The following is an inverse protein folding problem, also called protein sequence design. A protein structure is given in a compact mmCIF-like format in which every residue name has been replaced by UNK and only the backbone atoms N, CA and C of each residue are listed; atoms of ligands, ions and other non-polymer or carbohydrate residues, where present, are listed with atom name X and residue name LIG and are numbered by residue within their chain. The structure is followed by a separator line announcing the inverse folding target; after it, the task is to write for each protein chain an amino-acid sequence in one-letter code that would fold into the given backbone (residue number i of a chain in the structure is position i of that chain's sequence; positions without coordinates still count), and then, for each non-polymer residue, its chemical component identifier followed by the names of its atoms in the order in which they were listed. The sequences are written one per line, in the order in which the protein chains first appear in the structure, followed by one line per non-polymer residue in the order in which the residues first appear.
data_IF_883904483632
#
_entry.id   IF_883904483632
#
_cell.length_a   1.000
_cell.length_b   1.000
_cell.length_c   1.000
_cell.angle_alpha   90.00
_cell.angle_beta   90.00
_cell.angle_gamma   90.00
#
_symmetry.space_group_name_H-M   'P 1'
#
loop_
_entity.id
_entity.type
_entity.pdbx_description
1 polymer ?
#
# COMPACT_ATOMS: atom_id res chain seq x y z
N UNK A 1 -17.13 -10.63 39.87
CA UNK A 1 -15.76 -9.83 39.52
C UNK A 1 -14.95 -10.49 38.49
N UNK A 2 -15.52 -10.68 37.16
CA UNK A 2 -15.52 -9.77 35.80
C UNK A 2 -14.28 -9.93 35.65
N UNK A 3 -13.65 -10.39 34.71
CA UNK A 3 -13.83 -10.34 33.25
C UNK A 3 -13.34 -8.75 32.50
N UNK A 4 -11.90 -9.19 32.23
CA UNK A 4 -11.19 -8.25 31.17
C UNK A 4 -10.49 -9.54 30.30
N UNK A 5 -11.45 -9.11 29.13
CA UNK A 5 -11.16 -9.74 27.40
C UNK A 5 -9.77 -10.38 27.28
N UNK A 6 -9.83 -11.45 27.14
CA UNK A 6 -9.92 -11.95 25.97
C UNK A 6 -9.30 -11.22 24.55
N UNK A 7 -8.34 -12.00 23.82
CA UNK A 7 -7.80 -11.40 22.58
C UNK A 7 -6.88 -10.43 22.84
N UNK A 8 -5.74 -10.17 23.34
CA UNK A 8 -4.40 -9.74 22.19
C UNK A 8 -3.95 -10.43 21.14
N UNK A 9 -4.30 -9.48 20.42
CA UNK A 9 -4.53 -10.19 18.88
C UNK A 9 -3.34 -10.03 18.24
N UNK A 10 -3.15 -10.88 17.25
CA UNK A 10 -1.63 -11.26 16.89
C UNK A 10 -1.36 -10.24 16.22
N UNK A 11 0.31 -9.92 16.74
CA UNK A 11 0.78 -9.05 16.63
C UNK A 11 1.53 -9.09 14.93
N UNK A 12 0.72 -8.24 14.59
CA UNK A 12 0.92 -8.51 12.75
C UNK A 12 2.37 -7.64 12.47
N UNK A 13 3.26 -7.45 13.17
CA UNK A 13 4.51 -6.66 12.77
C UNK A 13 5.44 -7.66 13.17
N UNK A 14 6.12 -8.47 12.41
CA UNK A 14 7.42 -8.69 12.78
C UNK A 14 8.22 -7.57 11.67
N UNK A 15 8.70 -6.51 12.29
CA UNK A 15 9.86 -5.86 11.77
C UNK A 15 11.42 -6.76 11.98
N UNK A 16 11.36 -7.06 10.19
CA UNK A 16 12.36 -7.44 10.28
C UNK A 16 13.64 -6.48 10.16
N UNK A 17 14.57 -6.91 10.55
CA UNK A 17 15.94 -5.87 10.36
C UNK A 17 16.28 -4.83 11.01
N UNK A 18 17.01 -4.15 10.96
CA UNK A 18 17.53 -2.77 11.31
C UNK A 18 17.11 -2.06 10.37
N UNK A 19 16.49 -0.91 10.97
CA UNK A 19 15.58 -0.08 10.02
C UNK A 19 16.74 0.82 9.76
N UNK A 20 17.17 0.70 8.21
CA UNK A 20 17.70 2.25 7.61
C UNK A 20 16.39 3.24 7.55
N UNK A 21 16.67 3.86 8.59
CA UNK A 21 15.85 4.87 8.69
C UNK A 21 15.98 6.10 7.50
N UNK A 22 16.75 6.22 6.95
CA UNK A 22 16.99 7.18 6.15
C UNK A 22 16.41 6.52 5.16
N UNK A 23 16.97 5.35 4.10
CA UNK A 23 16.00 4.57 3.15
C UNK A 23 14.10 4.44 3.20
N UNK A 24 13.66 4.44 4.73
CA UNK A 24 12.43 4.43 4.89
C UNK A 24 12.01 5.50 4.62
N UNK A 25 12.55 6.84 5.15
CA UNK A 25 12.38 8.54 4.90
C UNK A 25 12.02 8.48 3.40
N UNK A 26 12.76 8.11 2.72
CA UNK A 26 13.03 8.45 1.08
C UNK A 26 11.98 7.67 0.74
N UNK A 27 11.31 6.33 0.75
CA UNK A 27 10.53 6.13 0.22
C UNK A 27 8.63 6.60 1.23
N UNK A 28 8.77 6.94 2.14
CA UNK A 28 7.88 7.63 2.42
C UNK A 28 7.71 9.17 1.86
N UNK A 29 9.08 9.58 1.38
CA UNK A 29 8.82 10.76 0.61
C UNK A 29 8.14 10.60 -0.55
N UNK A 30 8.68 9.97 -1.13
CA UNK A 30 8.06 9.24 -2.61
C UNK A 30 7.18 9.45 -2.33
N UNK A 31 6.46 8.54 -1.40
CA UNK A 31 4.72 8.02 -1.59
C UNK A 31 3.84 9.40 -1.32
N UNK A 32 4.68 10.14 -0.45
CA UNK A 32 4.04 11.24 -0.14
C UNK A 32 3.88 12.68 -1.34
N UNK A 33 5.02 12.60 -2.15
CA UNK A 33 5.24 13.68 -3.40
C UNK A 33 3.75 13.29 -4.13
N UNK A 34 4.31 11.33 -4.50
CA UNK A 34 3.10 10.99 -5.74
C UNK A 34 1.62 11.38 -5.17
N UNK A 35 1.27 10.89 -3.70
CA UNK A 35 -0.21 11.73 -3.34
C UNK A 35 -0.26 13.22 -3.75
N UNK A 36 0.72 13.65 -3.89
CA UNK A 36 0.60 15.43 -3.85
C UNK A 36 0.05 15.71 -5.10
N UNK A 37 0.44 14.87 -6.23
CA UNK A 37 0.42 15.56 -7.63
C UNK A 37 -1.57 14.52 -8.00
N UNK A 38 -1.67 13.76 -7.62
CA UNK A 38 -2.90 13.35 -8.57
C UNK A 38 -3.57 11.67 -7.43
N UNK A 39 -2.57 11.05 -6.50
CA UNK A 39 -2.89 10.30 -5.89
C UNK A 39 -2.48 8.73 -6.44
N UNK A 40 -2.39 7.90 -5.63
CA UNK A 40 -1.83 6.29 -5.72
C UNK A 40 -2.20 6.05 -6.91
N UNK A 41 -3.57 6.31 -7.14
CA UNK A 41 -4.22 5.43 -8.34
C UNK A 41 -5.10 6.31 -9.15
N UNK A 42 -5.33 6.22 -10.54
CA UNK A 42 -6.06 7.16 -11.35
C UNK A 42 -7.53 7.18 -10.86
N UNK A 43 -8.09 8.32 -10.51
CA UNK A 43 -9.66 8.51 -10.23
C UNK A 43 -10.65 8.31 -11.76
N UNK A 44 -11.59 7.65 -11.59
CA UNK A 44 -13.04 7.66 -12.34
C UNK A 44 -13.17 6.12 -11.77
N UNK A 45 -14.33 5.94 -12.95
CA UNK A 45 -15.02 4.52 -13.14
C UNK A 45 -14.66 4.60 -14.53
N UNK A 46 -13.55 2.81 -14.58
CA UNK A 46 -13.00 2.34 -15.48
C UNK A 46 -14.09 1.22 -15.97
N UNK A 47 -14.35 0.99 -16.94
CA UNK A 47 -15.20 -0.62 -17.76
C UNK A 47 -13.73 -1.12 -18.74
N UNK A 48 -14.47 -2.88 -18.13
CA UNK A 48 -13.38 -3.05 -18.94
C UNK A 48 -14.04 -4.46 -19.76
N UNK A 49 -13.62 -5.06 -20.20
CA UNK A 49 -13.69 -5.96 -21.21
C UNK A 49 -13.75 -7.30 -20.66
N UNK A 50 -12.81 -7.75 -20.05
CA UNK A 50 -12.45 -8.93 -18.97
C UNK A 50 -11.65 -8.60 -18.41
N UNK A 51 -11.04 -9.88 -17.34
CA UNK A 51 -10.04 -9.74 -15.80
C UNK A 51 -8.98 -9.38 -16.79
N UNK A 52 -8.57 -9.98 -17.77
CA UNK A 52 -7.07 -9.81 -18.26
C UNK A 52 -6.74 -8.28 -18.71
N UNK A 53 -7.61 -7.54 -19.32
CA UNK A 53 -7.55 -5.83 -19.64
C UNK A 53 -7.74 -5.67 -18.60
N UNK A 54 -8.36 -5.78 -17.38
CA UNK A 54 -8.56 -5.16 -16.15
C UNK A 54 -7.29 -5.52 -15.45
N UNK A 55 -6.61 -6.38 -15.76
CA UNK A 55 -5.01 -6.61 -14.39
C UNK A 55 -4.01 -6.15 -15.49
N UNK A 56 -4.21 -5.63 -17.03
CA UNK A 56 -2.51 -5.44 -17.53
C UNK A 56 -2.75 -3.55 -17.27
N UNK A 57 -4.28 -3.40 -16.97
CA UNK A 57 -4.39 -1.72 -16.73
C UNK A 57 -3.77 -1.56 -15.14
N UNK A 58 -4.28 -2.61 -14.34
CA UNK A 58 -3.21 -2.32 -12.59
C UNK A 58 -2.21 -2.34 -12.77
N UNK A 59 -1.97 -3.30 -13.67
CA UNK A 59 -0.83 -3.04 -13.59
C UNK A 59 0.64 -1.99 -14.18
N UNK A 60 -0.13 -1.59 -15.37
CA UNK A 60 0.59 -0.39 -15.81
C UNK A 60 0.46 0.68 -15.04
N UNK A 61 -0.57 0.53 -14.15
CA UNK A 61 -1.16 2.38 -13.71
C UNK A 61 -0.66 2.06 -12.08
N UNK A 62 -0.76 0.74 -11.58
CA UNK A 62 -0.53 0.92 -10.08
C UNK A 62 0.59 0.11 -9.64
N UNK A 63 1.18 -0.91 -10.39
CA UNK A 63 2.54 -1.66 -9.80
C UNK A 63 3.92 -0.78 -11.26
N UNK A 64 3.85 0.16 -10.75
CA UNK A 64 5.49 0.67 -10.58
C UNK A 64 6.77 -0.59 -10.38
N UNK A 65 7.06 -1.53 -11.29
CA UNK A 65 8.53 -1.64 -10.76
C UNK A 65 9.45 -0.82 -10.94
N UNK A 66 9.76 -0.23 -9.88
CA UNK A 66 11.14 0.11 -9.41
C UNK A 66 12.33 -0.18 -10.13
#
# INVERSE_FOLDING_TARGET
MDSFDEKIGKTVSRRSGESDSIHDAGILLDTISRLRDGGLCPTGVYRFKDFDEAEQWALRHLARPD
#
